data_IF_577023839289
#
_entry.id   IF_577023839289
#
_cell.length_a   1.000
_cell.length_b   1.000
_cell.length_c   1.000
_cell.angle_alpha   90.00
_cell.angle_beta   90.00
_cell.angle_gamma   90.00
#
_symmetry.space_group_name_H-M   'P 1'
#
loop_
_entity.id
_entity.type
_entity.pdbx_description
1 polymer ?
#
# COMPACT_ATOMS: atom_id res chain seq x y z
N UNK A 1 24.64 59.18 17.63
CA UNK A 1 23.29 58.29 18.11
C UNK A 1 23.16 57.38 16.86
N UNK A 2 23.30 56.46 16.18
CA UNK A 2 23.15 55.84 15.05
C UNK A 2 23.48 54.31 15.51
N UNK A 3 23.33 53.42 16.40
CA UNK A 3 23.08 52.18 16.67
C UNK A 3 23.52 51.09 15.64
N UNK A 4 23.55 50.65 14.73
CA UNK A 4 23.74 49.52 13.73
C UNK A 4 23.91 48.40 14.37
N UNK A 5 22.58 47.93 14.92
CA UNK A 5 23.09 46.41 15.23
C UNK A 5 23.07 45.51 14.32
N UNK A 6 24.25 44.82 14.24
CA UNK A 6 24.15 43.82 13.36
C UNK A 6 23.74 42.82 13.70
N UNK A 7 22.78 42.48 13.13
CA UNK A 7 21.51 41.34 13.01
C UNK A 7 22.37 40.01 12.36
N UNK A 8 23.34 38.76 13.03
CA UNK A 8 24.03 37.82 13.06
C UNK A 8 22.71 37.20 12.67
N UNK A 9 22.21 36.73 11.24
CA UNK A 9 21.25 35.52 10.69
C UNK A 9 22.27 34.31 11.32
N UNK A 10 22.30 33.81 12.14
CA UNK A 10 22.52 32.37 12.57
C UNK A 10 21.92 31.95 11.53
N UNK A 11 22.54 30.03 10.69
CA UNK A 11 22.52 29.35 9.71
C UNK A 11 21.68 28.36 10.26
N UNK A 12 19.94 28.46 9.57
CA UNK A 12 19.55 26.95 10.14
C UNK A 12 20.18 25.64 9.75
N UNK A 13 20.63 24.69 10.65
CA UNK A 13 20.91 23.41 10.22
C UNK A 13 20.13 22.62 8.87
N UNK A 14 20.53 22.65 7.87
CA UNK A 14 20.19 21.38 6.73
C UNK A 14 19.58 20.59 7.81
N UNK A 15 17.55 20.15 7.35
CA UNK A 15 17.43 19.10 7.44
C UNK A 15 17.70 17.95 7.54
N UNK A 16 17.93 17.53 8.92
CA UNK A 16 18.29 15.96 8.95
C UNK A 16 17.20 14.91 8.22
N UNK A 17 17.88 14.06 7.21
CA UNK A 17 16.84 13.15 6.83
C UNK A 17 16.46 11.91 8.10
N UNK A 18 15.11 12.25 8.27
CA UNK A 18 14.30 11.10 9.43
C UNK A 18 14.42 9.71 8.25
N UNK A 19 15.33 8.96 8.83
CA UNK A 19 15.63 7.22 8.28
C UNK A 19 14.15 6.58 8.96
N UNK A 20 13.58 6.44 7.89
CA UNK A 20 12.52 5.29 8.15
C UNK A 20 12.48 3.91 9.24
N UNK A 21 12.52 3.84 10.05
CA UNK A 21 12.77 2.57 10.62
C UNK A 21 12.62 0.68 10.52
N UNK A 22 13.90 0.61 10.64
CA UNK A 22 13.69 -0.70 9.64
C UNK A 22 12.32 -2.03 9.83
N UNK A 23 11.70 -1.85 10.86
CA UNK A 23 10.11 -2.37 11.41
C UNK A 23 9.22 -1.58 10.55
N UNK A 24 9.10 -0.34 9.94
CA UNK A 24 8.32 -0.14 9.79
C UNK A 24 8.47 -0.05 7.86
N UNK A 25 9.85 -0.24 7.54
CA UNK A 25 10.33 -0.64 5.88
C UNK A 25 9.67 -2.47 5.92
N UNK A 26 10.03 -2.89 6.91
CA UNK A 26 9.98 -4.39 6.88
C UNK A 26 8.50 -4.60 6.34
N UNK A 27 7.24 -3.66 7.32
CA UNK A 27 5.88 -3.45 7.22
C UNK A 27 5.39 -3.17 5.62
N UNK A 28 5.89 -1.96 5.42
CA UNK A 28 5.59 -1.63 4.13
C UNK A 28 6.29 -1.97 2.58
N UNK A 29 6.84 -2.92 2.90
CA UNK A 29 7.32 -4.00 1.84
C UNK A 29 6.75 -5.19 1.83
N UNK A 30 6.35 -5.65 3.01
CA UNK A 30 5.45 -7.02 3.29
C UNK A 30 3.40 -6.59 2.58
N UNK A 31 3.39 -5.02 2.74
CA UNK A 31 1.89 -4.43 2.23
C UNK A 31 1.95 -4.46 0.77
N UNK A 32 3.23 -4.08 -0.20
CA UNK A 32 3.35 -3.95 -1.33
C UNK A 32 3.19 -5.71 -1.85
N UNK A 33 3.99 -6.41 -1.06
CA UNK A 33 4.25 -7.55 -1.63
C UNK A 33 2.69 -8.35 -1.61
N UNK A 34 1.97 -7.89 -0.74
CA UNK A 34 0.76 -8.36 -0.33
C UNK A 34 -0.93 -7.32 -1.45
N UNK A 35 0.17 -6.55 -1.95
CA UNK A 35 -0.84 -5.56 -3.30
C UNK A 35 -0.52 -6.30 -4.06
N UNK A 36 0.50 -6.41 -4.66
CA UNK A 36 0.98 -7.33 -5.70
C UNK A 36 0.47 -8.40 -5.91
N UNK A 37 0.82 -9.34 -4.81
CA UNK A 37 0.04 -10.78 -5.30
C UNK A 37 -1.71 -10.80 -5.26
N UNK A 38 -2.09 -9.68 -4.45
CA UNK A 38 -3.68 -9.66 -4.46
C UNK A 38 -4.15 -9.14 -6.00
N UNK A 39 -3.55 -7.96 -6.66
CA UNK A 39 -3.63 -7.59 -8.21
C UNK A 39 -3.65 -8.79 -9.18
N UNK A 40 -2.43 -9.35 -9.31
CA UNK A 40 -2.16 -10.71 -10.10
C UNK A 40 -3.61 -11.78 -9.69
N UNK A 41 -3.76 -12.13 -9.05
CA UNK A 41 -5.01 -12.83 -8.58
C UNK A 41 -6.47 -12.08 -8.93
N UNK A 42 -6.42 -10.83 -8.67
CA UNK A 42 -7.61 -10.25 -9.86
C UNK A 42 -7.38 -10.35 -11.12
N UNK A 43 -6.40 -10.00 -11.73
CA UNK A 43 -5.89 -10.24 -13.02
C UNK A 43 -6.32 -12.18 -13.26
N UNK A 44 -5.53 -12.69 -12.94
CA UNK A 44 -5.56 -14.11 -13.41
C UNK A 44 -7.20 -14.69 -12.95
N UNK A 45 -8.12 -14.10 -12.35
CA UNK A 45 -9.45 -14.33 -12.10
C UNK A 45 -10.17 -14.00 -13.09
N UNK A 46 -10.11 -12.68 -13.76
CA UNK A 46 -10.46 -12.17 -14.42
C UNK A 46 -10.76 -12.52 -16.26
N UNK A 47 -9.65 -13.78 -15.88
CA UNK A 47 -9.19 -14.61 -17.63
C UNK A 47 -9.81 -15.73 -17.64
N UNK A 48 -10.43 -15.95 -16.76
CA UNK A 48 -11.34 -17.47 -16.75
C UNK A 48 -12.12 -17.37 -17.42
N UNK A 49 -12.72 -18.08 -18.68
CA UNK A 49 -13.73 -17.69 -19.78
C UNK A 49 -15.49 -18.21 -18.78
N UNK A 50 -16.17 -17.56 -19.26
CA UNK A 50 -17.44 -17.70 -19.06
C UNK A 50 -17.81 -18.97 -19.32
N UNK A 51 -17.59 -20.11 -20.20
CA UNK A 51 -17.60 -21.09 -20.17
C UNK A 51 -17.34 -22.38 -19.39
N UNK A 52 -16.19 -22.02 -18.96
CA UNK A 52 -15.72 -22.38 -17.53
C UNK A 52 -16.38 -22.41 -16.65
N UNK A 53 -17.22 -21.67 -16.54
CA UNK A 53 -17.63 -21.18 -15.35
C UNK A 53 -18.88 -21.47 -15.35
N UNK A 54 -19.70 -22.10 -16.25
CA UNK A 54 -21.04 -22.38 -16.63
C UNK A 54 -20.96 -24.26 -16.51
N UNK A 55 -19.59 -24.69 -16.99
CA UNK A 55 -19.31 -26.09 -16.93
C UNK A 55 -19.12 -26.79 -15.81
N UNK A 56 -18.13 -25.96 -15.02
CA UNK A 56 -16.98 -26.11 -13.28
C UNK A 56 -18.04 -25.41 -12.51
N UNK A 57 -18.77 -25.97 -11.45
CA UNK A 57 -19.32 -25.05 -10.74
C UNK A 57 -18.33 -24.74 -9.41
N UNK A 58 -17.46 -25.93 -9.47
CA UNK A 58 -16.15 -25.50 -8.14
C UNK A 58 -15.40 -24.47 -8.89
N UNK A 59 -15.11 -24.56 -9.93
CA UNK A 59 -14.73 -22.87 -10.12
C UNK A 59 -15.18 -21.88 -10.11
N UNK A 60 -16.41 -21.98 -10.02
CA UNK A 60 -17.33 -20.27 -10.05
C UNK A 60 -17.03 -20.54 -8.37
N UNK A 61 -17.04 -21.00 -7.44
CA UNK A 61 -16.73 -20.88 -6.10
C UNK A 61 -15.33 -20.07 -5.54
N UNK A 62 -14.25 -21.13 -6.59
CA UNK A 62 -13.22 -20.82 -6.18
C UNK A 62 -12.44 -19.29 -6.89
N UNK A 63 -13.43 -18.86 -7.88
CA UNK A 63 -13.03 -17.52 -8.42
C UNK A 63 -13.93 -16.26 -7.23
N UNK A 64 -14.98 -16.87 -6.48
CA UNK A 64 -15.82 -16.24 -5.72
C UNK A 64 -15.07 -16.04 -4.38
N UNK A 65 -14.44 -17.00 -4.23
CA UNK A 65 -13.42 -17.17 -2.44
C UNK A 65 -12.17 -16.25 -3.34
N UNK A 66 -12.13 -15.79 -4.51
CA UNK A 66 -10.55 -15.14 -4.66
C UNK A 66 -11.28 -13.60 -4.66
N UNK A 67 -12.24 -13.45 -5.11
CA UNK A 67 -13.07 -12.03 -5.20
C UNK A 67 -13.10 -11.47 -3.93
N UNK A 68 -13.35 -12.20 -3.11
CA UNK A 68 -13.39 -11.95 -1.46
C UNK A 68 -12.03 -11.85 -1.04
N UNK A 69 -11.32 -12.48 -1.27
CA UNK A 69 -9.84 -12.04 -1.07
C UNK A 69 -9.19 -10.61 -1.24
N UNK A 70 -9.55 -10.68 -2.43
CA UNK A 70 -8.96 -9.18 -2.89
C UNK A 70 -9.87 -8.29 -2.44
N UNK A 71 -10.95 -8.31 -2.19
CA UNK A 71 -11.91 -7.20 -1.60
C UNK A 71 -11.72 -7.11 0.23
N UNK A 72 -11.24 -7.98 0.57
CA UNK A 72 -10.68 -8.32 2.20
C UNK A 72 -9.88 -7.67 2.05
N UNK A 73 -8.31 -7.63 1.59
CA UNK A 73 -7.26 -7.07 1.65
C UNK A 73 -7.01 -5.49 0.71
N UNK A 74 -7.89 -5.08 -0.02
CA UNK A 74 -8.28 -3.84 -0.42
C UNK A 74 -9.16 -2.98 0.57
N UNK A 75 -9.63 -3.77 1.26
CA UNK A 75 -10.64 -2.69 2.34
C UNK A 75 -9.17 -2.51 3.69
N UNK A 76 -8.62 -3.91 3.98
CA UNK A 76 -6.90 -3.90 5.26
C UNK A 76 -6.20 -2.65 4.46
N UNK A 77 -5.72 -2.53 3.28
CA UNK A 77 -4.86 -1.51 3.08
C UNK A 77 -5.41 -0.24 3.02
N UNK A 78 -6.87 -0.25 3.00
CA UNK A 78 -7.21 0.86 2.78
C UNK A 78 -7.30 1.83 4.52
N UNK A 79 -7.59 0.87 5.62
CA UNK A 79 -7.43 0.81 6.90
C UNK A 79 -6.10 1.33 7.21
N UNK A 80 -4.90 0.88 6.70
CA UNK A 80 -3.41 0.96 7.01
C UNK A 80 -3.24 1.97 6.34
N UNK A 81 -3.63 2.69 5.62
CA UNK A 81 -3.48 3.67 4.52
C UNK A 81 -4.06 5.02 5.78
N UNK A 82 -5.23 5.11 6.12
CA UNK A 82 -5.59 6.02 6.84
C UNK A 82 -5.14 5.82 8.24
N UNK A 83 -4.96 5.04 9.22
CA UNK A 83 -3.53 4.87 10.15
C UNK A 83 -2.82 5.77 9.85
N UNK A 84 -1.54 5.84 8.69
CA UNK A 84 -0.43 6.00 8.57
C UNK A 84 -0.50 7.16 8.15
N UNK A 85 -1.85 8.24 8.25
CA UNK A 85 -2.37 10.10 7.94
C UNK A 85 -1.99 10.12 8.96
#
# INVERSE_FOLDING_TARGET
MGEESLEKKIPTPPPIPQEIPEEQKRFLNALNDLLTATQELAFTVALVPPEALEKYSEIKDLIETAKNVVRATYNFYKLVKRMSR
#
